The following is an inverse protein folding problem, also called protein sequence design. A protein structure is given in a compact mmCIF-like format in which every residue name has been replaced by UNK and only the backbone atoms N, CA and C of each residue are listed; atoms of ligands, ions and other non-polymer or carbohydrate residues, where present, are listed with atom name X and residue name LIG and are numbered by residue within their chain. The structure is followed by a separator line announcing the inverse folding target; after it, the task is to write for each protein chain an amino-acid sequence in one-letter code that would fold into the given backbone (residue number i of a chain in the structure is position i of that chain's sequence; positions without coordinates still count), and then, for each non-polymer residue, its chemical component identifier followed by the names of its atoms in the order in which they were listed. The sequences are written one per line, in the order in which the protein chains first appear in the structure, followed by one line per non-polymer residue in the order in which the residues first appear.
data_IF_451406399552
#
_entry.id   IF_451406399552
#
_cell.length_a   1.000
_cell.length_b   1.000
_cell.length_c   1.000
_cell.angle_alpha   90.00
_cell.angle_beta   90.00
_cell.angle_gamma   90.00
#
_symmetry.space_group_name_H-M   'P 1'
#
loop_
_entity.id
_entity.type
_entity.pdbx_description
1 polymer ?
#
# COMPACT_ATOMS: atom_id res chain seq x y z
N UNK A 1 7.26 -8.80 17.79
CA UNK A 1 6.26 -7.96 18.46
C UNK A 1 5.59 -6.84 18.76
N UNK A 2 5.05 -6.40 18.46
CA UNK A 2 4.72 -4.73 19.24
C UNK A 2 3.23 -4.99 19.15
N UNK A 3 2.45 -3.63 19.87
CA UNK A 3 1.21 -3.43 20.20
C UNK A 3 0.96 -1.86 19.90
N UNK A 4 0.37 -1.62 19.44
CA UNK A 4 -0.15 -0.33 18.44
C UNK A 4 -1.74 -0.04 18.98
N UNK A 5 -1.69 1.36 19.79
CA UNK A 5 -3.59 2.20 20.09
C UNK A 5 -3.50 2.75 18.84
N UNK A 6 -4.49 1.90 18.22
CA UNK A 6 -5.23 2.79 16.76
C UNK A 6 -6.75 3.75 17.43
N UNK A 7 -6.89 4.05 18.80
CA UNK A 7 -8.24 4.15 19.51
C UNK A 7 -9.32 3.37 19.12
N UNK A 8 -9.09 2.03 18.94
CA UNK A 8 -10.32 1.43 19.30
C UNK A 8 -9.69 0.56 20.64
N UNK A 9 -10.89 0.23 21.25
CA UNK A 9 -10.53 -0.68 22.60
C UNK A 9 -9.78 -1.59 22.60
N UNK A 10 -9.42 -1.86 21.77
CA UNK A 10 -8.10 -3.15 21.48
C UNK A 10 -7.21 -2.77 20.60
N UNK A 11 -6.04 -2.87 21.58
CA UNK A 11 -4.34 -2.92 21.19
C UNK A 11 -4.56 -3.67 19.63
N UNK A 12 -4.11 -3.16 18.88
CA UNK A 12 -3.25 -3.84 17.50
C UNK A 12 -2.20 -4.40 17.36
N UNK A 13 -2.16 -5.66 16.85
CA UNK A 13 -1.03 -6.39 16.70
C UNK A 13 0.35 -5.73 15.29
N UNK A 14 1.55 -5.30 15.44
CA UNK A 14 2.43 -5.77 14.88
C UNK A 14 3.47 -6.17 14.50
N UNK A 15 3.85 -7.18 13.67
CA UNK A 15 4.50 -7.89 13.61
C UNK A 15 5.90 -7.19 13.33
N UNK A 16 7.70 -7.59 13.43
CA UNK A 16 8.53 -7.22 13.01
C UNK A 16 8.22 -6.89 11.16
N UNK A 17 8.51 -8.05 10.39
CA UNK A 17 8.30 -7.92 9.45
C UNK A 17 7.05 -6.91 8.52
N UNK A 18 6.39 -6.58 9.32
CA UNK A 18 5.45 -5.03 8.86
C UNK A 18 5.65 -4.05 9.42
N UNK A 19 7.16 -3.61 10.22
CA UNK A 19 8.08 -2.65 10.09
C UNK A 19 9.32 -2.48 9.27
N UNK A 20 10.18 -3.95 8.94
CA UNK A 20 10.98 -3.74 8.38
C UNK A 20 11.08 -3.17 6.89
N UNK A 21 12.32 -2.21 6.67
CA UNK A 21 11.70 -1.70 5.22
C UNK A 21 11.85 -2.87 4.07
N UNK A 22 10.93 -2.86 2.96
CA UNK A 22 10.60 -3.64 2.36
C UNK A 22 11.61 -3.96 0.73
N UNK A 23 12.71 -4.65 1.50
CA UNK A 23 13.57 -5.27 0.54
C UNK A 23 12.82 -5.90 -0.67
N UNK A 24 14.05 -5.26 -1.79
CA UNK A 24 13.18 -5.84 -2.81
C UNK A 24 13.74 -7.33 -3.32
N UNK A 25 12.66 -8.49 -3.49
CA UNK A 25 12.94 -9.88 -2.89
C UNK A 25 13.54 -10.31 -4.30
N UNK A 26 13.70 -9.73 -4.99
CA UNK A 26 14.87 -9.97 -6.08
C UNK A 26 16.30 -9.81 -6.11
N UNK A 27 16.76 -9.08 -5.11
CA UNK A 27 17.87 -9.13 -4.86
C UNK A 27 18.68 -9.47 -3.44
N UNK A 28 18.00 -11.19 -3.57
CA UNK A 28 18.84 -11.82 -2.86
C UNK A 28 18.95 -11.87 -1.46
N UNK A 29 18.57 -10.92 -0.34
CA UNK A 29 19.52 -9.99 0.51
C UNK A 29 18.52 -11.09 1.47
N UNK A 30 18.40 -12.00 2.04
CA UNK A 30 18.55 -13.00 3.40
C UNK A 30 18.24 -11.80 4.06
N UNK A 31 17.53 -11.18 4.84
CA UNK A 31 17.61 -10.58 6.25
C UNK A 31 17.46 -11.27 7.33
N UNK A 32 18.34 -12.07 7.84
CA UNK A 32 18.31 -12.84 8.70
C UNK A 32 17.39 -12.18 9.91
N UNK A 33 16.22 -12.48 10.12
CA UNK A 33 15.07 -12.00 10.84
C UNK A 33 15.11 -12.01 12.23
N UNK A 34 15.63 -13.15 12.65
CA UNK A 34 16.17 -14.05 13.58
C UNK A 34 17.10 -12.99 15.09
N UNK A 35 18.05 -12.12 13.83
CA UNK A 35 18.71 -11.56 14.71
C UNK A 35 18.22 -9.97 15.29
N UNK A 36 17.22 -9.28 14.43
CA UNK A 36 16.58 -8.15 14.23
C UNK A 36 15.53 -7.98 16.05
N UNK A 37 15.65 -7.11 16.53
CA UNK A 37 14.59 -7.16 17.66
C UNK A 37 14.06 -6.08 17.11
N UNK A 38 12.48 -6.27 17.77
CA UNK A 38 11.47 -4.71 16.87
C UNK A 38 12.10 -3.43 17.87
N UNK A 39 12.51 -3.74 18.89
CA UNK A 39 12.65 -2.87 19.55
C UNK A 39 13.53 -1.88 19.21
N UNK A 40 14.12 -2.43 18.00
CA UNK A 40 15.76 -1.64 17.06
C UNK A 40 14.75 -0.32 16.30
N UNK A 41 13.03 -0.83 16.37
CA UNK A 41 12.56 0.14 14.70
C UNK A 41 11.78 0.98 15.67
N UNK A 42 11.00 0.75 16.32
CA UNK A 42 9.94 0.98 17.27
C UNK A 42 10.24 1.05 19.17
N UNK A 43 10.13 2.18 19.81
CA UNK A 43 10.11 2.09 20.92
C UNK A 43 8.40 2.45 21.72
N UNK A 44 8.58 2.69 22.97
CA UNK A 44 7.21 2.80 23.71
C UNK A 44 7.27 4.28 23.60
N UNK A 45 5.65 4.65 23.12
CA UNK A 45 5.74 6.39 23.10
C UNK A 45 6.05 6.60 21.44
N UNK A 46 6.54 6.09 20.84
CA UNK A 46 6.60 6.56 19.17
C UNK A 46 5.01 6.75 18.57
N UNK A 47 5.01 7.46 17.78
CA UNK A 47 4.09 7.89 17.17
C UNK A 47 4.49 7.53 15.38
N UNK A 48 3.58 6.40 15.02
CA UNK A 48 3.98 5.82 13.85
C UNK A 48 2.28 5.68 12.65
N UNK A 49 2.56 5.85 11.59
CA UNK A 49 1.29 5.81 10.94
C UNK A 49 1.34 4.24 10.16
N UNK A 50 0.18 3.64 10.36
CA UNK A 50 -0.14 2.53 9.92
C UNK A 50 -1.30 2.19 9.13
N UNK A 51 -1.62 0.96 8.58
CA UNK A 51 -2.43 0.52 7.80
C UNK A 51 -3.13 -1.06 8.42
N UNK A 52 -4.52 -1.12 8.57
CA UNK A 52 -4.97 -1.94 8.87
C UNK A 52 -5.05 -2.58 7.82
N UNK A 53 -4.47 -4.19 8.01
CA UNK A 53 -4.23 -5.17 6.81
C UNK A 53 -5.23 -6.31 7.01
N UNK A 54 -5.81 -6.85 8.39
CA UNK A 54 -6.65 -7.41 8.56
C UNK A 54 -7.48 -6.46 9.88
N UNK A 55 -8.90 -7.21 10.05
CA UNK A 55 -10.26 -6.63 10.68
C UNK A 55 -10.00 -7.43 11.92
N UNK A 56 -10.22 -7.20 12.65
CA UNK A 56 -10.57 -8.00 14.35
C UNK A 56 -11.81 -8.96 14.11
N UNK A 57 -11.26 -10.27 14.25
CA UNK A 57 -12.22 -11.26 14.76
C UNK A 57 -12.50 -11.81 15.95
N UNK A 58 -13.74 -12.96 16.22
CA UNK A 58 -14.03 -13.05 17.48
C UNK A 58 -13.04 -13.51 18.15
N UNK A 59 -11.67 -14.04 17.78
CA UNK A 59 -10.78 -14.72 18.66
C UNK A 59 -9.33 -14.14 18.44
N UNK A 60 -9.18 -13.19 16.99
CA UNK A 60 -7.68 -12.09 16.81
C UNK A 60 -8.50 -10.46 16.53
N UNK A 61 -7.23 -10.38 17.11
CA UNK A 61 -7.13 -8.75 17.46
C UNK A 61 -6.64 -8.22 15.88
N UNK A 62 -6.98 -6.74 15.60
CA UNK A 62 -6.76 -6.36 14.14
C UNK A 62 -5.37 -6.42 13.91
N UNK A 63 -4.89 -6.35 12.89
CA UNK A 63 -3.07 -6.41 12.90
C UNK A 63 -2.88 -5.29 11.62
N UNK A 64 -1.53 -4.59 11.77
CA UNK A 64 -1.38 -3.57 11.13
C UNK A 64 0.26 -3.52 10.78
N UNK A 65 0.26 -2.53 9.75
CA UNK A 65 1.44 -2.40 9.09
C UNK A 65 2.00 -1.02 8.51
N UNK A 66 3.50 -1.23 9.12
CA UNK A 66 3.91 0.30 8.62
C UNK A 66 4.03 0.15 7.13
N UNK A 67 4.18 -1.25 6.05
CA UNK A 67 3.72 -1.22 4.53
C UNK A 67 2.46 -0.54 4.46
N UNK A 68 2.13 0.87 3.93
CA UNK A 68 1.32 1.50 3.52
C UNK A 68 1.33 1.42 1.64
N UNK A 69 -0.19 0.92 1.25
CA UNK A 69 -0.22 0.42 -0.05
C UNK A 69 -1.88 1.40 -0.34
N UNK A 70 -1.62 2.25 -1.35
CA UNK A 70 -2.98 2.85 -2.00
C UNK A 70 -3.83 1.95 -3.40
N UNK A 71 -4.33 1.73 -3.36
CA UNK A 71 -5.25 0.53 -4.61
C UNK A 71 -5.49 1.87 -5.20
N UNK A 72 -4.92 1.80 -6.56
CA UNK A 72 -5.40 2.39 -7.61
C UNK A 72 -6.09 1.29 -8.58
N UNK A 73 -6.67 1.91 -9.97
CA UNK A 73 -7.43 0.80 -10.96
C UNK A 73 -6.52 0.35 -11.78
N UNK A 74 -4.82 1.02 -12.11
CA UNK A 74 -3.74 -0.26 -12.95
C UNK A 74 -2.93 -0.19 -11.86
N UNK A 75 -2.54 0.58 -10.48
CA UNK A 75 -1.64 0.22 -9.77
C UNK A 75 -1.89 0.05 -8.10
N UNK A 76 -1.19 -0.74 -7.73
CA UNK A 76 -1.25 0.14 -6.01
C UNK A 76 0.10 0.65 -5.91
N UNK A 77 -0.27 2.18 -5.44
CA UNK A 77 1.22 2.67 -4.92
C UNK A 77 1.43 2.15 -3.58
N UNK A 78 2.74 2.45 -3.41
CA UNK A 78 3.66 2.16 -2.49
C UNK A 78 4.17 3.41 -1.65
N UNK A 79 4.04 4.35 -0.94
CA UNK A 79 4.85 5.24 -0.80
C UNK A 79 6.22 4.70 0.53
N UNK A 80 7.90 5.05 0.33
CA UNK A 80 8.43 4.96 1.20
C UNK A 80 9.06 3.61 0.69
N UNK A 81 9.10 3.37 -0.52
CA UNK A 81 9.74 2.35 -1.28
C UNK A 81 10.14 2.72 -2.84
N UNK A 82 11.06 1.66 -3.36
CA UNK A 82 11.63 2.07 -4.71
C UNK A 82 11.28 0.92 -6.26
N UNK A 83 10.45 0.02 -4.96
CA UNK A 83 9.87 -1.41 -5.91
C UNK A 83 9.03 -1.60 -6.85
N UNK A 84 9.54 -1.53 -8.19
CA UNK A 84 8.67 -2.04 -9.31
C UNK A 84 8.27 -3.00 -9.28
N UNK A 85 7.11 -3.96 -8.98
CA UNK A 85 6.38 -5.07 -9.91
C UNK A 85 5.63 -5.21 -10.38
N UNK A 86 5.07 -6.19 -10.89
CA UNK A 86 4.36 -6.35 -11.68
C UNK A 86 3.30 -8.15 -11.38
N UNK A 87 2.15 -7.83 -11.28
CA UNK A 87 0.97 -8.99 -11.03
C UNK A 87 1.69 -10.22 -11.50
N UNK A 88 2.04 -11.32 -10.72
CA UNK A 88 2.20 -12.70 -11.33
C UNK A 88 1.12 -13.38 -11.91
N UNK A 89 -0.23 -12.44 -11.87
CA UNK A 89 -1.07 -13.15 -12.79
C UNK A 89 -0.94 -12.54 -14.58
N UNK A 90 0.09 -11.54 -14.66
CA UNK A 90 0.14 -11.25 -16.32
C UNK A 90 1.23 -12.37 -16.56
N UNK A 91 1.02 -13.44 -17.12
CA UNK A 91 1.93 -14.07 -17.81
C UNK A 91 2.61 -13.84 -19.33
N UNK A 92 2.29 -12.87 -20.53
CA UNK A 92 2.93 -12.19 -21.34
C UNK A 92 4.06 -11.57 -20.35
N UNK A 93 5.26 -11.86 -20.42
CA UNK A 93 7.07 -11.49 -20.07
C UNK A 93 7.15 -9.76 -21.20
N UNK A 94 6.84 -9.85 -22.13
CA UNK A 94 6.61 -8.72 -22.85
C UNK A 94 6.17 -7.62 -22.72
N UNK A 95 5.15 -7.67 -22.45
CA UNK A 95 4.13 -7.07 -21.73
C UNK A 95 4.18 -6.51 -20.18
N UNK A 96 4.92 -7.68 -19.37
CA UNK A 96 5.61 -7.18 -18.14
C UNK A 96 6.78 -6.18 -18.30
N UNK A 97 7.49 -6.49 -19.20
CA UNK A 97 9.06 -5.86 -19.66
C UNK A 97 8.14 -4.37 -19.63
N UNK A 98 7.33 -4.18 -20.92
CA UNK A 98 6.94 -2.80 -21.22
C UNK A 98 6.56 -2.23 -19.90
N UNK A 99 5.16 -2.58 -19.64
CA UNK A 99 4.75 -1.52 -18.36
C UNK A 99 5.51 -1.53 -17.24
N UNK A 100 6.75 -2.42 -16.72
CA UNK A 100 8.03 -2.17 -16.00
C UNK A 100 9.01 -0.89 -16.20
N UNK A 101 9.42 -0.86 -17.79
CA UNK A 101 9.72 -0.03 -18.39
C UNK A 101 9.38 1.51 -18.32
N UNK A 102 7.96 1.48 -18.74
CA UNK A 102 7.64 2.95 -18.81
C UNK A 102 7.01 3.28 -17.61
N UNK A 103 6.65 2.66 -16.43
CA UNK A 103 6.40 3.29 -15.23
C UNK A 103 8.08 3.13 -14.70
N UNK A 104 8.67 3.17 -14.70
CA UNK A 104 10.16 3.71 -14.36
C UNK A 104 10.53 4.57 -14.73
N UNK A 105 9.88 5.08 -15.68
CA UNK A 105 10.11 6.60 -16.56
C UNK A 105 9.65 7.79 -16.17
N UNK A 106 7.98 7.17 -15.51
CA UNK A 106 7.16 8.53 -14.99
C UNK A 106 6.91 8.23 -13.29
N UNK A 107 7.41 7.26 -12.95
CA UNK A 107 7.20 7.27 -11.21
C UNK A 107 8.26 8.06 -10.01
N UNK A 108 7.49 8.84 -9.51
CA UNK A 108 8.57 9.76 -9.18
C UNK A 108 9.43 8.93 -7.55
N UNK A 109 10.37 9.12 -7.55
CA UNK A 109 11.42 9.08 -6.01
C UNK A 109 10.99 8.69 -4.62
N UNK A 110 10.88 7.31 -4.27
CA UNK A 110 10.59 7.13 -3.48
C UNK A 110 9.08 6.66 -3.04
N UNK A 111 8.74 5.92 -4.32
CA UNK A 111 7.38 5.42 -4.22
C UNK A 111 7.70 4.00 -5.20
N UNK A 112 7.29 3.42 -4.58
CA UNK A 112 6.97 1.79 -5.05
C UNK A 112 5.91 1.40 -6.18
N UNK A 113 5.71 0.42 -7.14
CA UNK A 113 4.56 0.11 -7.17
C UNK A 113 4.36 -1.19 -7.89
N UNK A 114 3.13 -1.70 -7.51
CA UNK A 114 2.64 -3.19 -7.81
C UNK A 114 1.69 -2.91 -9.13
N UNK A 115 2.74 -3.10 -10.47
CA UNK A 115 1.29 -3.52 -11.48
C UNK A 115 -0.22 -4.35 -11.46
N UNK A 116 -1.24 -3.60 -11.66
CA UNK A 116 -2.30 -5.06 -11.44
C UNK A 116 -2.64 -5.35 -13.23
N UNK A 117 -2.76 -6.67 -13.06
CA UNK A 117 -4.09 -6.91 -14.76
C UNK A 117 -4.52 -6.04 -15.42
N UNK A 118 -5.04 -5.31 -14.73
CA UNK A 118 -5.93 -4.24 -15.18
C UNK A 118 -5.44 -3.31 -16.41
N UNK A 119 -3.79 -2.86 -16.40
CA UNK A 119 -3.20 -2.38 -16.69
C UNK A 119 -2.53 -2.90 -17.83
N UNK A 120 -3.16 -4.18 -18.47
CA UNK A 120 -2.59 -4.69 -19.65
C UNK A 120 -2.93 -3.95 -20.71
N UNK A 121 -2.52 -3.87 -21.66
CA UNK A 121 -2.58 -3.24 -22.86
C UNK A 121 -2.97 -1.62 -22.92
N UNK A 122 -2.72 -0.93 -21.78
CA UNK A 122 -3.25 0.49 -21.51
C UNK A 122 -2.02 1.47 -21.56
N UNK A 123 -2.40 3.17 -21.83
CA UNK A 123 -1.55 3.43 -22.28
C UNK A 123 -0.90 4.17 -21.41
N UNK A 124 0.38 4.28 -21.35
CA UNK A 124 0.95 4.94 -20.33
C UNK A 124 0.27 6.40 -19.40
N UNK A 125 -0.40 7.21 -20.45
CA UNK A 125 -0.95 8.33 -20.07
C UNK A 125 -2.32 7.95 -18.82
N UNK A 126 -2.70 6.87 -19.23
CA UNK A 126 -4.16 6.44 -18.43
C UNK A 126 -3.37 5.87 -16.86
N UNK A 127 -2.78 4.95 -16.94
CA UNK A 127 -1.52 4.70 -15.57
C UNK A 127 -0.98 5.68 -15.30
N UNK A 128 -0.42 6.76 -15.46
CA UNK A 128 0.19 7.65 -14.86
C UNK A 128 -1.18 8.84 -14.29
N UNK A 129 -2.34 9.12 -14.97
CA UNK A 129 -3.50 9.46 -14.07
C UNK A 129 -3.86 8.81 -13.01
N UNK A 130 -4.19 7.59 -13.05
CA UNK A 130 -4.07 6.79 -11.91
C UNK A 130 -2.93 6.64 -10.49
N UNK A 131 -1.99 6.84 -10.94
CA UNK A 131 -0.80 7.11 -10.37
C UNK A 131 -0.85 8.45 -9.31
N UNK A 132 -0.57 9.49 -10.38
CA UNK A 132 -1.23 10.81 -9.77
C UNK A 132 -1.94 11.66 -8.99
N UNK A 133 -3.27 10.79 -9.32
CA UNK A 133 -4.60 10.30 -8.25
C UNK A 133 -3.87 10.16 -6.90
N UNK A 134 -2.81 8.91 -7.13
CA UNK A 134 -2.84 7.91 -5.69
C UNK A 134 -1.72 9.15 -4.54
N UNK A 135 -0.84 10.05 -5.82
CA UNK A 135 -0.14 10.54 -5.27
C UNK A 135 -0.80 11.43 -4.42
N UNK A 136 -1.53 12.13 -4.91
CA UNK A 136 -1.89 13.50 -4.16
C UNK A 136 -3.12 13.10 -3.13
N UNK A 137 -3.77 11.88 -3.06
CA UNK A 137 -4.17 11.15 -1.87
C UNK A 137 -2.91 10.50 -0.91
N UNK A 138 -1.77 10.45 -1.35
CA UNK A 138 -0.60 10.44 -0.16
C UNK A 138 -0.28 11.99 0.51
N UNK A 139 -0.16 12.60 -0.22
CA UNK A 139 0.10 13.77 0.05
C UNK A 139 -1.00 14.61 0.74
N UNK A 140 -2.33 14.24 1.03
CA UNK A 140 -3.16 14.72 1.59
C UNK A 140 -3.13 13.52 3.07
N UNK A 141 -2.68 12.20 3.01
CA UNK A 141 -2.63 11.66 4.19
C UNK A 141 -1.66 12.29 5.10
N UNK A 142 -0.26 12.29 4.24
CA UNK A 142 0.82 13.15 5.40
C UNK A 142 0.67 14.50 5.96
N UNK A 143 -0.26 15.47 5.00
CA UNK A 143 -0.42 16.80 5.60
C UNK A 143 -1.65 16.50 6.44
N UNK A 144 -2.68 15.50 6.99
CA UNK A 144 -3.70 15.49 8.01
C UNK A 144 -3.03 14.70 9.18
N UNK A 145 -1.54 13.58 8.82
CA UNK A 145 -0.88 12.97 9.58
C UNK A 145 -0.06 14.28 10.60
N UNK A 146 0.54 14.97 9.91
CA UNK A 146 0.91 16.26 10.40
C UNK A 146 0.61 16.83 11.49
N UNK A 147 -1.04 17.22 11.37
CA UNK A 147 -1.78 18.02 12.03
C UNK A 147 -2.63 17.46 13.30
N UNK A 148 -2.55 16.07 13.18
CA UNK A 148 -3.34 15.48 13.73
C UNK A 148 -3.03 15.11 15.10
N UNK A 149 -3.28 15.03 15.85
CA UNK A 149 -2.59 14.21 17.52
C UNK A 149 -3.17 12.02 17.53
N UNK A 150 -2.26 11.82 17.68
CA UNK A 150 -2.52 9.89 17.51
C UNK A 150 -3.34 9.98 19.53
N UNK A 151 -3.84 8.68 18.89
CA UNK A 151 -4.25 8.15 17.84
C UNK A 151 -5.45 8.62 16.87
N UNK A 152 -5.25 8.96 16.00
CA UNK A 152 -6.47 9.44 14.83
C UNK A 152 -6.53 8.57 14.14
N UNK A 153 -7.32 8.15 13.38
CA UNK A 153 -7.72 7.91 11.95
C UNK A 153 -8.07 8.88 10.54
N UNK A 154 -6.63 8.45 9.95
CA UNK A 154 -6.46 9.67 8.95
C UNK A 154 -7.01 9.25 7.78
N UNK A 155 -7.33 7.99 7.27
CA UNK A 155 -8.09 7.90 5.90
C UNK A 155 -8.41 6.36 6.44
N UNK A 156 -10.21 6.41 6.29
CA UNK A 156 -11.02 5.13 6.03
C UNK A 156 -11.10 4.75 4.81
N UNK A 157 -10.82 3.61 4.72
CA UNK A 157 -11.05 2.74 3.96
C UNK A 157 -12.80 2.32 3.15
N UNK A 158 -13.23 3.23 2.11
CA UNK A 158 -14.99 3.11 2.53
C UNK A 158 -15.03 1.72 1.13
N UNK A 159 -13.95 0.85 1.86
CA UNK A 159 -14.05 -0.43 1.15
C UNK A 159 -14.51 -1.27 0.10
N UNK A 160 -15.67 -2.06 0.03
CA UNK A 160 -16.64 -2.60 -0.74
C UNK A 160 -16.78 -1.25 -1.96
N UNK A 161 -17.55 -0.50 -1.93
CA UNK A 161 -17.92 0.60 -2.62
C UNK A 161 -17.23 1.06 -3.24
N UNK A 162 -16.11 1.74 -3.04
CA UNK A 162 -15.35 2.30 -3.68
C UNK A 162 -14.34 1.25 -4.56
N UNK A 163 -14.66 0.05 -4.63
CA UNK A 163 -13.50 -0.86 -4.89
C UNK A 163 -14.52 -1.36 -6.61
N UNK A 164 -15.98 -1.56 -5.56
CA UNK A 164 -16.67 -2.02 -6.74
C UNK A 164 -17.13 -0.61 -8.05
N UNK A 165 -16.91 0.38 -7.16
CA UNK A 165 -17.09 1.99 -8.30
C UNK A 165 -15.96 1.38 -9.35
N UNK A 166 -14.70 1.45 -8.71
CA UNK A 166 -13.35 2.09 -9.50
C UNK A 166 -13.52 0.65 -10.52
N UNK A 167 -13.43 -0.84 -10.16
CA UNK A 167 -13.26 -1.99 -10.96
C UNK A 167 -14.41 -1.78 -12.02
N UNK A 168 -15.49 -1.36 -11.51
CA UNK A 168 -16.93 -1.67 -12.54
C UNK A 168 -17.06 -0.81 -13.74
N UNK A 169 -16.60 0.94 -13.44
CA UNK A 169 -17.27 2.11 -13.98
C UNK A 169 -16.51 1.51 -15.67
N UNK A 170 -15.42 0.66 -16.12
CA UNK A 170 -14.90 0.56 -17.24
C UNK A 170 -15.74 -0.36 -18.21
N UNK A 171 -16.77 -1.12 -17.33
CA UNK A 171 -17.41 -2.04 -17.90
C UNK A 171 -18.57 -1.63 -18.63
N UNK A 172 -19.22 -0.43 -19.04
CA UNK A 172 -19.99 0.21 -19.37
C UNK A 172 -21.34 0.04 -18.66
N UNK A 173 -21.18 0.27 -17.42
CA UNK A 173 -21.64 0.69 -16.40
C UNK A 173 -22.34 2.01 -16.54
N UNK A 174 -23.72 2.40 -17.15
CA UNK A 174 -24.27 3.81 -16.76
C UNK A 174 -25.28 4.19 -15.83
N UNK A 175 -25.35 2.83 -14.95
CA UNK A 175 -26.00 3.94 -13.31
C UNK A 175 -25.57 2.14 -12.52
N UNK A 176 -25.25 2.82 -11.49
CA UNK A 176 -25.07 2.09 -9.86
C UNK A 176 -26.52 2.60 -9.44
N UNK A 177 -27.16 1.29 -8.69
CA UNK A 177 -28.57 1.50 -7.79
C UNK A 177 -28.27 0.66 -6.31
#
# INVERSE_FOLDING_TARGET
AAFVNIGEGKNTFIHLRDILPKIDITKNEKVDDSKLNIKDFIKRGDYILVQVKRDSNNKKGPRVSKHLSLVGRYIVLMPETDIITVSQKIEDEKEQKRLKEEIAKVLPKNFGVIIRTSAIDKNINEIQKDMNALIKRWENIENIQSKEKAPFCVERNNGITRKIITDTIDNGVTKIT
#
